data_IF_557569769202
#
_entry.id   IF_557569769202
#
_cell.length_a   1.000
_cell.length_b   1.000
_cell.length_c   1.000
_cell.angle_alpha   90.00
_cell.angle_beta   90.00
_cell.angle_gamma   90.00
#
_symmetry.space_group_name_H-M   'P 1'
#
loop_
_entity.id
_entity.type
_entity.pdbx_description
1 polymer ?
#
# COMPACT_ATOMS: atom_id res chain seq x y z
N UNK A 1 -3.79 14.04 6.05
CA UNK A 1 -2.08 14.04 5.61
C UNK A 1 -1.36 14.39 6.74
N UNK A 2 -0.66 13.32 6.83
CA UNK A 2 0.53 13.05 7.62
C UNK A 2 1.66 12.90 6.82
N UNK A 3 2.19 14.95 7.64
CA UNK A 3 2.81 15.80 6.51
C UNK A 3 4.06 14.71 6.52
N UNK A 4 4.79 14.58 5.43
CA UNK A 4 5.73 13.71 4.80
C UNK A 4 7.65 14.25 5.14
N UNK A 5 7.86 15.25 6.67
CA UNK A 5 8.67 15.89 6.78
C UNK A 5 9.09 15.23 8.23
N UNK A 6 8.82 14.35 8.64
CA UNK A 6 9.21 14.03 10.17
C UNK A 6 9.76 12.20 9.90
N UNK A 7 10.49 12.28 9.32
CA UNK A 7 10.86 10.48 9.18
C UNK A 7 11.81 10.03 10.61
N UNK A 8 10.92 9.98 11.72
CA UNK A 8 11.60 8.65 12.04
C UNK A 8 11.86 7.43 11.62
N UNK A 9 12.65 6.48 12.20
CA UNK A 9 13.07 5.64 11.36
C UNK A 9 11.13 4.48 11.30
N UNK A 10 11.22 3.88 10.16
CA UNK A 10 9.78 3.31 10.01
C UNK A 10 9.65 2.33 11.53
N UNK A 11 8.50 2.55 12.40
CA UNK A 11 8.69 1.78 13.66
C UNK A 11 7.91 0.78 13.54
N UNK A 12 7.65 0.46 12.02
CA UNK A 12 7.55 -1.55 11.54
C UNK A 12 8.28 -1.97 10.58
N UNK A 13 8.69 -3.64 11.42
CA UNK A 13 9.46 -4.39 10.74
C UNK A 13 8.60 -4.96 9.92
N UNK A 14 8.89 -4.58 8.66
CA UNK A 14 8.03 -5.48 7.27
C UNK A 14 8.24 -7.28 7.81
N UNK A 15 7.19 -7.78 7.84
CA UNK A 15 6.96 -9.08 7.62
C UNK A 15 7.83 -9.78 6.42
N UNK A 16 8.39 -10.85 6.05
CA UNK A 16 8.64 -11.30 4.47
C UNK A 16 7.29 -10.88 3.34
N UNK A 17 6.14 -10.95 3.90
CA UNK A 17 4.97 -11.05 3.14
C UNK A 17 4.62 -9.43 2.50
N UNK A 18 5.02 -8.87 3.45
CA UNK A 18 4.44 -7.07 3.79
C UNK A 18 5.97 -6.58 2.25
N UNK A 19 7.53 -7.41 2.41
CA UNK A 19 8.04 -6.74 1.48
C UNK A 19 7.30 -7.27 -0.19
N UNK A 20 7.47 -8.62 -0.43
CA UNK A 20 6.52 -8.82 -1.57
C UNK A 20 5.14 -8.22 -2.10
N UNK A 21 4.50 -7.52 -0.70
CA UNK A 21 3.44 -6.41 -1.11
C UNK A 21 4.08 -5.37 -1.83
N UNK A 22 5.20 -4.56 -1.10
CA UNK A 22 5.72 -3.07 -1.30
C UNK A 22 6.22 -3.26 -2.83
N UNK A 23 6.81 -4.46 -3.70
CA UNK A 23 6.97 -4.58 -4.56
C UNK A 23 5.89 -4.69 -5.94
N UNK A 24 4.69 -5.31 -5.35
CA UNK A 24 3.59 -5.06 -6.37
C UNK A 24 3.19 -4.21 -5.95
N UNK A 25 2.88 -3.28 -5.34
CA UNK A 25 2.52 -1.81 -5.37
C UNK A 25 3.16 -0.62 -5.58
N UNK A 26 4.56 -0.88 -5.84
CA UNK A 26 6.05 -0.26 -6.78
C UNK A 26 5.71 -0.17 -8.17
N UNK A 27 5.35 -1.40 -8.93
CA UNK A 27 5.22 -2.03 -10.42
C UNK A 27 3.98 -1.62 -10.52
N UNK A 28 2.90 -0.92 -9.56
CA UNK A 28 1.51 -0.54 -10.07
C UNK A 28 1.92 0.99 -10.27
N UNK A 29 2.41 1.52 -8.97
CA UNK A 29 2.78 2.91 -9.38
C UNK A 29 3.46 3.36 -10.71
N UNK A 30 4.52 2.65 -11.05
CA UNK A 30 5.29 2.86 -12.27
C UNK A 30 4.18 2.94 -13.59
N UNK A 31 3.50 1.97 -13.51
CA UNK A 31 2.40 1.37 -14.84
C UNK A 31 1.34 2.56 -14.61
N UNK A 32 0.97 3.21 -13.91
CA UNK A 32 0.42 4.36 -13.44
C UNK A 32 0.66 5.49 -13.89
N UNK A 33 1.96 5.95 -13.65
CA UNK A 33 2.65 6.53 -13.74
C UNK A 33 3.29 6.79 -15.33
N UNK A 34 3.48 5.73 -16.21
CA UNK A 34 3.10 5.89 -17.55
C UNK A 34 1.86 5.87 -18.15
N UNK A 35 0.64 5.15 -17.49
CA UNK A 35 -0.60 5.64 -18.34
C UNK A 35 -1.07 6.80 -17.83
N UNK A 36 -0.78 7.93 -16.91
CA UNK A 36 -0.90 9.18 -16.76
C UNK A 36 -0.43 9.71 -17.65
N UNK A 37 0.57 9.95 -17.96
CA UNK A 37 1.50 10.44 -18.74
C UNK A 37 1.26 10.43 -20.30
N UNK A 38 0.97 9.26 -20.79
CA UNK A 38 0.12 8.49 -22.22
C UNK A 38 -1.07 9.89 -21.86
N UNK A 39 -2.19 9.61 -20.90
CA UNK A 39 -3.23 10.13 -20.54
C UNK A 39 -3.02 11.90 -21.35
N UNK A 40 -1.46 12.68 -20.82
CA UNK A 40 -1.46 13.83 -20.61
C UNK A 40 -1.22 13.84 -22.05
N UNK A 41 -1.04 13.10 -23.11
CA UNK A 41 -0.54 13.70 -24.35
C UNK A 41 -2.14 13.38 -25.25
N UNK A 42 -2.75 12.02 -25.03
CA UNK A 42 -3.81 11.90 -25.54
C UNK A 42 -4.70 12.86 -25.34
N UNK A 43 -5.50 13.59 -24.58
CA UNK A 43 -6.87 14.02 -24.13
C UNK A 43 -6.54 15.30 -23.48
N UNK A 44 -5.67 15.75 -23.10
CA UNK A 44 -5.48 16.90 -22.38
C UNK A 44 -4.47 17.02 -21.45
N UNK A 45 -3.55 18.04 -21.13
CA UNK A 45 -2.18 17.86 -20.51
C UNK A 45 -3.24 18.37 -18.66
N UNK A 46 -3.94 19.30 -18.50
CA UNK A 46 -4.76 19.86 -17.32
C UNK A 46 -5.95 18.43 -16.52
N UNK A 47 -6.15 17.25 -17.35
CA UNK A 47 -6.75 16.26 -17.03
C UNK A 47 -6.04 15.21 -16.74
N UNK A 48 -4.93 15.12 -16.70
CA UNK A 48 -3.70 14.44 -16.37
C UNK A 48 -3.58 14.98 -15.02
N UNK A 49 -3.66 16.00 -14.54
CA UNK A 49 -2.72 16.99 -13.49
C UNK A 49 -3.61 15.63 -11.99
N UNK A 50 -5.05 15.03 -12.32
CA UNK A 50 -4.99 14.60 -10.74
C UNK A 50 -5.02 13.13 -10.56
N UNK A 51 -4.38 12.73 -11.56
CA UNK A 51 -3.76 11.12 -11.35
C UNK A 51 -1.86 11.16 -11.09
N UNK A 52 -1.61 12.49 -11.57
CA UNK A 52 -0.11 12.37 -11.23
C UNK A 52 -0.19 13.08 -9.50
N UNK A 53 -1.16 13.61 -9.14
CA UNK A 53 -0.93 13.79 -7.87
C UNK A 53 -1.75 12.17 -7.14
N UNK A 54 -2.61 11.57 -7.39
CA UNK A 54 -3.17 10.84 -6.94
C UNK A 54 -1.53 9.62 -7.23
N UNK A 55 -0.65 9.36 -8.03
CA UNK A 55 0.76 8.71 -8.16
C UNK A 55 1.17 8.86 -6.82
N UNK A 56 1.74 10.31 -6.88
CA UNK A 56 2.20 10.73 -5.54
C UNK A 56 2.25 10.98 -3.87
N UNK A 57 0.30 10.44 -3.93
CA UNK A 57 -0.19 10.09 -2.58
C UNK A 57 0.03 8.61 -2.63
N UNK A 58 0.24 7.99 -3.43
CA UNK A 58 0.60 6.72 -3.75
C UNK A 58 1.72 6.04 -3.06
N UNK A 59 3.25 6.90 -4.08
CA UNK A 59 4.12 6.97 -3.89
C UNK A 59 4.82 7.04 -2.06
N UNK A 60 4.24 8.26 -1.70
CA UNK A 60 4.17 8.49 -0.24
C UNK A 60 3.60 7.12 0.57
N UNK A 61 2.42 7.07 0.39
CA UNK A 61 1.98 5.65 1.09
C UNK A 61 2.83 4.47 1.34
N UNK A 62 2.84 3.96 0.01
CA UNK A 62 3.83 2.66 -0.16
C UNK A 62 5.23 3.00 0.69
N UNK A 63 5.93 4.11 0.40
CA UNK A 63 7.12 4.52 1.63
C UNK A 63 6.99 4.78 2.86
N UNK A 64 5.90 5.15 3.45
CA UNK A 64 5.62 4.86 4.85
C UNK A 64 4.99 3.95 5.48
N UNK A 65 4.57 3.36 4.50
CA UNK A 65 3.57 2.05 5.22
C UNK A 65 2.34 2.37 5.85
N UNK A 66 1.72 4.17 5.47
CA UNK A 66 0.94 4.63 5.65
C UNK A 66 -0.57 4.11 5.25
N UNK A 67 -1.41 3.31 6.07
CA UNK A 67 -2.90 2.88 5.30
C UNK A 67 -3.40 3.59 5.04
N UNK A 68 -3.53 5.42 5.77
CA UNK A 68 -4.19 6.25 5.40
C UNK A 68 -4.21 7.04 4.15
N UNK A 69 -3.00 7.07 3.50
CA UNK A 69 -2.47 7.41 2.37
C UNK A 69 -3.12 6.70 1.22
N UNK A 70 -3.20 5.47 1.51
CA UNK A 70 -3.33 4.19 0.51
C UNK A 70 -4.63 4.27 0.16
N UNK A 71 -5.96 4.35 1.28
CA UNK A 71 -7.13 4.63 1.22
C UNK A 71 -7.37 5.94 0.66
N UNK A 72 -6.90 6.82 0.73
CA UNK A 72 -6.94 8.39 0.14
C UNK A 72 -6.69 8.04 -1.44
N UNK A 73 -5.73 7.22 -1.75
CA UNK A 73 -5.29 7.19 -3.40
C UNK A 73 -6.60 6.38 -4.16
N UNK A 74 -6.95 5.24 -2.94
CA UNK A 74 -8.33 4.32 -3.38
C UNK A 74 -9.01 5.76 -3.95
N UNK A 75 -9.95 6.37 -3.27
CA UNK A 75 -11.13 7.04 -3.21
C UNK A 75 -10.45 8.08 -4.99
N UNK A 76 -9.30 8.71 -5.05
CA UNK A 76 -9.14 8.92 -6.09
C UNK A 76 -9.24 8.77 -7.42
N UNK A 77 -8.84 7.05 -7.28
CA UNK A 77 -9.24 6.48 -8.24
C UNK A 77 -10.28 5.99 -8.73
N UNK A 78 -11.60 5.88 -7.44
CA UNK A 78 -12.48 5.77 -7.66
C UNK A 78 -13.06 7.12 -8.51
N UNK A 79 -13.33 8.01 -8.29
CA UNK A 79 -13.46 8.91 -8.30
C UNK A 79 -12.95 9.37 -9.86
N UNK A 80 -11.44 9.11 -10.29
CA UNK A 80 -11.49 8.68 -11.93
C UNK A 80 -12.03 7.75 -12.43
N UNK A 81 -12.21 7.02 -12.41
CA UNK A 81 -12.95 5.68 -12.56
C UNK A 81 -14.50 6.00 -12.55
N UNK A 82 -15.15 6.88 -12.04
CA UNK A 82 -16.71 7.45 -12.38
C UNK A 82 -16.48 8.42 -13.31
N UNK A 83 -15.28 9.10 -13.49
CA UNK A 83 -15.18 9.95 -14.43
C UNK A 83 -15.00 9.75 -15.54
N UNK A 84 -13.98 8.01 -15.93
CA UNK A 84 -14.45 7.58 -17.21
C UNK A 84 -15.13 7.07 -17.64
N UNK A 85 -16.18 6.42 -16.35
CA UNK A 85 -17.34 5.63 -16.61
C UNK A 85 -18.38 6.68 -17.89
N UNK A 86 -18.85 7.62 -16.60
CA UNK A 86 -19.56 8.44 -17.54
C UNK A 86 -19.45 9.24 -18.96
N UNK A 87 -18.18 9.24 -19.25
CA UNK A 87 -17.46 9.27 -20.31
C UNK A 87 -17.69 8.89 -21.57
N UNK A 88 -17.71 7.07 -20.74
CA UNK A 88 -18.03 5.93 -21.75
C UNK A 88 -19.54 5.92 -21.92
N UNK A 89 -20.40 6.02 -20.66
CA UNK A 89 -21.85 6.22 -20.73
C UNK A 89 -22.35 7.40 -21.79
N UNK A 90 -22.25 8.22 -22.02
CA UNK A 90 -21.80 9.28 -22.73
C UNK A 90 -21.27 8.83 -24.40
N UNK A 91 -20.35 8.58 -24.66
CA UNK A 91 -20.00 8.01 -25.83
C UNK A 91 -20.83 6.83 -26.37
N UNK A 92 -21.57 6.08 -25.72
CA UNK A 92 -22.37 4.98 -25.90
C UNK A 92 -24.05 5.73 -26.49
N UNK A 93 -24.30 6.43 -25.70
CA UNK A 93 -25.79 7.21 -25.74
C UNK A 93 -25.37 8.12 -27.39
N UNK A 94 -24.54 8.58 -27.35
CA UNK A 94 -24.18 9.85 -28.65
C UNK A 94 -24.30 8.65 -29.67
N UNK A 95 -24.41 7.06 -29.93
CA UNK A 95 -24.74 7.07 -31.36
C UNK A 95 -23.14 6.97 -31.86
N UNK A 96 -22.22 7.34 -31.61
CA UNK A 96 -20.76 7.10 -32.21
C UNK A 96 -20.42 5.88 -32.73
N UNK A 97 -20.84 4.63 -32.58
CA UNK A 97 -20.82 3.80 -32.64
C UNK A 97 -21.34 3.12 -33.75
N UNK A 98 -22.45 3.88 -34.72
CA UNK A 98 -23.10 3.85 -35.85
C UNK A 98 -22.37 3.68 -37.17
N UNK A 99 -22.20 2.87 -37.98
CA UNK A 99 -21.64 2.46 -39.44
C UNK A 99 -22.12 4.01 -40.03
N UNK A 100 -23.30 4.99 -39.80
CA UNK A 100 -23.29 6.03 -40.35
C UNK A 100 -23.21 6.89 -39.21
N UNK A 101 -22.64 7.47 -38.68
CA UNK A 101 -21.59 8.18 -38.08
C UNK A 101 -21.86 9.23 -38.59
N UNK A 102 -22.39 10.48 -38.33
CA UNK A 102 -22.30 11.81 -39.18
C UNK A 102 -20.74 12.17 -39.55
N UNK A 103 -20.05 12.00 -40.53
CA UNK A 103 -19.05 12.62 -40.69
C UNK A 103 -18.32 14.16 -40.90
N UNK A 104 -19.22 14.77 -40.81
CA UNK A 104 -19.56 16.04 -41.15
C UNK A 104 -20.95 16.90 -39.81
N UNK A 105 -21.07 17.99 -39.83
CA UNK A 105 -21.53 19.15 -39.81
C UNK A 105 -22.37 19.12 -38.04
N UNK A 106 -22.06 18.97 -37.12
CA UNK A 106 -22.41 19.76 -36.03
C UNK A 106 -21.04 20.50 -35.09
N UNK A 107 -20.92 21.32 -35.49
CA UNK A 107 -20.05 22.54 -34.69
C UNK A 107 -19.98 22.29 -33.03
N UNK A 108 -18.82 22.58 -32.63
CA UNK A 108 -18.37 23.14 -31.18
C UNK A 108 -17.90 22.13 -30.40
N UNK A 109 -16.28 21.61 -29.94
CA UNK A 109 -15.89 21.18 -28.79
C UNK A 109 -14.71 21.40 -29.71
N UNK A 110 -14.16 22.55 -30.07
CA UNK A 110 -12.91 22.97 -30.32
C UNK A 110 -11.52 22.86 -29.56
N UNK A 111 -11.42 21.67 -29.10
CA UNK A 111 -10.39 20.90 -28.28
C UNK A 111 -9.72 20.46 -29.36
N UNK A 112 -9.04 21.33 -29.85
CA UNK A 112 -7.21 21.47 -30.61
C UNK A 112 -6.89 19.90 -30.75
N UNK A 113 -7.23 19.18 -31.55
CA UNK A 113 -7.06 17.65 -31.65
C UNK A 113 -6.15 17.36 -32.84
N UNK A 114 -4.60 17.49 -32.77
CA UNK A 114 -3.86 15.92 -33.43
C UNK A 114 -4.80 15.36 -34.23
N UNK A 115 -4.91 15.02 -35.57
CA UNK A 115 -5.37 13.73 -36.08
C UNK A 115 -5.27 12.57 -36.09
N UNK A 116 -5.47 11.97 -34.65
CA UNK A 116 -5.50 10.50 -34.07
C UNK A 116 -7.17 9.99 -34.32
N UNK A 117 -7.00 9.14 -34.74
CA UNK A 117 -8.29 7.87 -35.37
C UNK A 117 -9.47 8.69 -33.51
N UNK A 118 -10.47 9.30 -33.93
CA UNK A 118 -11.11 8.92 -32.99
C UNK A 118 -11.45 7.65 -32.47
N UNK A 119 -11.82 6.51 -33.12
CA UNK A 119 -11.52 4.86 -32.19
C UNK A 119 -10.12 4.86 -31.54
N UNK A 120 -9.08 5.39 -31.58
CA UNK A 120 -7.85 4.96 -30.73
C UNK A 120 -8.17 5.80 -29.48
N UNK A 121 -8.61 6.74 -29.64
CA UNK A 121 -8.91 7.45 -28.21
C UNK A 121 -9.84 6.47 -27.02
N UNK A 122 -11.06 6.30 -27.52
CA UNK A 122 -11.97 5.36 -26.91
C UNK A 122 -11.50 4.07 -26.65
N UNK A 123 -10.49 3.46 -27.41
CA UNK A 123 -9.79 2.23 -27.21
C UNK A 123 -9.39 2.64 -25.75
N UNK A 124 -8.64 3.61 -25.98
CA UNK A 124 -7.20 3.86 -25.16
C UNK A 124 -7.83 4.30 -23.81
N UNK A 125 -9.49 4.95 -24.04
CA UNK A 125 -10.12 4.69 -22.65
C UNK A 125 -10.73 3.99 -21.53
N UNK A 126 -11.21 3.01 -22.91
CA UNK A 126 -11.76 1.81 -22.24
C UNK A 126 -10.61 1.08 -21.39
N UNK A 127 -9.04 0.76 -22.34
CA UNK A 127 -8.08 0.50 -21.54
C UNK A 127 -7.51 0.93 -19.79
N UNK A 128 -7.39 2.21 -20.10
CA UNK A 128 -7.54 2.99 -19.01
C UNK A 128 -8.56 2.67 -17.50
N UNK A 129 -10.04 2.70 -18.07
CA UNK A 129 -11.00 1.93 -17.08
C UNK A 129 -10.96 0.87 -16.58
N UNK A 130 -10.49 -0.42 -17.28
CA UNK A 130 -9.91 -1.38 -16.64
C UNK A 130 -8.89 -1.38 -15.91
N UNK A 131 -7.81 -0.55 -16.28
CA UNK A 131 -6.41 -0.75 -15.18
C UNK A 131 -6.99 0.19 -13.70
N UNK A 132 -7.93 0.92 -14.27
CA UNK A 132 -7.87 1.62 -12.88
C UNK A 132 -9.05 1.03 -11.59
N UNK A 133 -10.13 -0.04 -12.59
CA UNK A 133 -10.40 -1.31 -11.93
C UNK A 133 -9.63 -2.57 -11.14
N UNK A 134 -8.83 -2.84 -12.07
CA UNK A 134 -7.26 -3.36 -11.51
C UNK A 134 -6.94 -2.75 -10.51
N UNK A 135 -6.58 -1.39 -10.53
CA UNK A 135 -5.60 -0.79 -9.37
C UNK A 135 -6.03 -0.32 -7.87
N UNK A 136 -7.75 -0.65 -8.05
CA UNK A 136 -8.41 -0.13 -7.24
C UNK A 136 -8.40 -1.88 -6.21
N UNK A 137 -8.63 -2.71 -6.91
CA UNK A 137 -8.28 -4.25 -6.31
C UNK A 137 -7.20 -4.46 -5.66
N UNK A 138 -6.24 -4.19 -6.44
CA UNK A 138 -4.52 -4.39 -5.94
C UNK A 138 -4.61 -3.07 -4.75
N UNK A 139 -4.79 -2.18 -4.53
CA UNK A 139 -4.92 -1.34 -3.55
C UNK A 139 -5.67 -2.01 -2.33
N UNK A 140 -7.07 -2.38 -2.32
CA UNK A 140 -7.78 -3.05 -1.41
C UNK A 140 -6.93 -4.03 -0.98
N UNK A 141 -6.26 -4.88 -1.86
CA UNK A 141 -5.15 -6.20 -0.69
C UNK A 141 -4.15 -5.42 -0.24
N UNK A 142 -3.70 -4.55 -0.79
CA UNK A 142 -2.61 -3.93 -0.16
C UNK A 142 -3.02 -3.17 1.65
N UNK A 143 -3.78 -2.69 1.34
CA UNK A 143 -4.99 -2.23 2.46
C UNK A 143 -5.20 -3.12 3.68
N UNK A 144 -6.09 -4.37 3.17
CA UNK A 144 -6.37 -5.36 4.33
C UNK A 144 -5.09 -5.54 4.81
N UNK A 145 -3.62 -6.28 4.24
CA UNK A 145 -2.65 -6.15 4.50
C UNK A 145 -2.14 -5.83 5.83
N UNK A 146 -1.79 -4.11 5.55
CA UNK A 146 -1.59 -3.09 6.07
C UNK A 146 -2.59 -2.93 7.84
N UNK A 147 -4.15 -3.21 7.25
CA UNK A 147 -4.09 -3.22 8.51
C UNK A 147 -4.23 -4.20 9.46
N UNK A 148 -4.17 -5.38 9.08
CA UNK A 148 -3.64 -6.68 9.60
C UNK A 148 -1.83 -6.75 10.54
N UNK A 149 -1.74 -5.96 10.05
CA UNK A 149 -0.25 -5.81 10.20
C UNK A 149 -0.25 -4.76 11.54
N UNK A 150 -0.99 -3.46 11.06
CA UNK A 150 -1.01 -2.56 12.29
C UNK A 150 -1.89 -3.27 13.69
N UNK A 151 -2.83 -4.06 13.38
CA UNK A 151 -3.72 -4.76 14.46
C UNK A 151 -2.34 -5.38 15.33
N UNK A 152 -1.63 -6.15 14.54
CA UNK A 152 -0.90 -7.62 15.39
C UNK A 152 -0.37 -6.77 16.62
N UNK A 153 0.34 -5.61 15.77
CA UNK A 153 1.46 -5.07 16.44
C UNK A 153 1.04 -4.11 17.55
N UNK A 154 -0.22 -3.45 17.21
CA UNK A 154 -1.33 -3.03 18.58
C UNK A 154 -1.81 -3.69 19.51
N UNK A 155 -1.65 -5.00 18.87
CA UNK A 155 -2.11 -6.56 20.30
C UNK A 155 -0.74 -6.93 21.05
N UNK A 156 0.25 -6.67 20.28
CA UNK A 156 1.70 -6.84 21.25
C UNK A 156 1.97 -6.40 21.79
N UNK A 157 1.95 -4.89 21.86
CA UNK A 157 1.55 -3.48 22.78
C UNK A 157 0.96 -4.10 23.96
N UNK A 158 -0.17 -4.58 23.90
CA UNK A 158 -1.20 -4.53 25.08
C UNK A 158 -0.17 -5.93 26.01
N UNK A 159 -0.53 -6.78 25.26
CA UNK A 159 0.17 -8.27 25.97
C UNK A 159 1.84 -7.91 26.63
N UNK A 160 2.25 -7.30 26.22
CA UNK A 160 3.74 -6.25 26.53
C UNK A 160 3.39 -5.87 28.04
N UNK A 161 2.56 -5.12 28.17
CA UNK A 161 2.15 -4.15 29.42
C UNK A 161 1.41 -5.19 29.99
N UNK A 162 0.53 -6.17 29.71
CA UNK A 162 0.02 -7.07 31.05
C UNK A 162 1.06 -8.15 31.41
N UNK A 163 1.91 -8.43 30.33
CA UNK A 163 3.39 -9.50 31.40
C UNK A 163 4.37 -8.80 31.56
N UNK A 164 4.65 -7.63 32.26
CA UNK A 164 5.25 -7.61 33.86
C UNK A 164 6.57 -6.93 33.32
N UNK A 165 7.05 -6.49 32.34
CA UNK A 165 8.63 -6.34 32.04
C UNK A 165 8.55 -4.60 31.87
N UNK A 166 9.59 -4.15 32.55
CA UNK A 166 9.73 -2.84 32.70
C UNK A 166 9.39 -1.78 31.75
N UNK A 167 8.60 -0.77 31.48
CA UNK A 167 9.06 0.17 30.29
C UNK A 167 10.46 0.77 29.82
N UNK A 168 10.58 -0.15 28.87
CA UNK A 168 12.45 0.19 28.52
C UNK A 168 11.98 1.60 27.69
N UNK A 169 12.43 2.79 28.50
CA UNK A 169 12.69 4.28 28.40
C UNK A 169 12.98 4.26 26.74
N UNK A 170 12.41 5.06 26.37
CA UNK A 170 12.46 5.43 24.46
C UNK A 170 13.16 6.95 24.65
N UNK A 171 14.46 7.00 25.08
CA UNK A 171 15.31 8.45 25.47
C UNK A 171 16.51 8.45 26.37
N UNK A 172 17.34 7.80 25.55
CA UNK A 172 18.83 8.04 26.29
C UNK A 172 20.04 8.07 24.94
N UNK A 173 20.64 9.55 24.91
CA UNK A 173 21.60 9.89 24.23
C UNK A 173 22.81 9.23 24.13
N UNK A 174 23.37 8.59 23.06
CA UNK A 174 24.54 8.21 22.81
C UNK A 174 25.89 9.16 23.69
N UNK A 175 26.31 9.63 24.73
CA UNK A 175 27.20 10.05 25.01
C UNK A 175 28.23 9.23 25.53
N UNK A 176 29.51 9.34 24.91
CA UNK A 176 31.24 9.56 25.01
C UNK A 176 31.49 8.18 25.93
N UNK A 177 32.45 7.18 24.75
CA UNK A 177 33.60 6.81 25.06
C UNK A 177 34.15 6.32 26.11
N UNK A 178 34.14 5.23 26.76
CA UNK A 178 35.76 4.86 26.98
C UNK A 178 35.91 2.97 26.88
N UNK A 179 37.49 3.51 26.53
CA UNK A 179 38.22 2.34 26.28
C UNK A 179 38.33 1.37 27.32
N UNK A 180 38.35 -0.02 26.89
CA UNK A 180 39.48 -0.75 27.30
C UNK A 180 39.17 -2.42 27.54
N UNK A 181 39.94 -3.30 27.32
CA UNK A 181 40.70 -4.64 28.34
C UNK A 181 39.54 -5.18 28.57
N UNK A 182 40.21 -6.96 26.99
CA UNK A 182 40.34 -7.75 27.65
C UNK A 182 40.50 -8.58 29.08
N UNK A 183 39.31 -9.80 29.67
CA UNK A 183 40.04 -10.57 29.74
C UNK A 183 39.13 -12.21 29.63
N UNK A 184 39.37 -12.86 29.28
CA UNK A 184 38.88 -14.30 29.03
C UNK A 184 40.04 -14.95 30.70
N UNK A 185 38.92 -15.66 31.39
CA UNK A 185 38.81 -16.34 32.14
C UNK A 185 38.37 -17.40 32.81
N UNK A 186 38.31 -18.66 32.67
CA UNK A 186 37.97 -19.76 33.48
C UNK A 186 37.29 -19.32 34.86
N UNK A 187 36.18 -20.06 35.56
CA UNK A 187 35.95 -20.80 36.27
C UNK A 187 34.95 -21.87 35.86
N UNK A 188 35.24 -22.43 36.48
CA UNK A 188 35.08 -24.49 36.93
C UNK A 188 33.96 -24.02 37.78
N UNK A 189 32.94 -25.31 37.27
CA UNK A 189 32.46 -26.47 38.23
C UNK A 189 32.05 -25.82 40.25
N UNK A 190 30.61 -25.97 40.37
CA UNK A 190 30.27 -26.58 41.55
C UNK A 190 28.97 -26.80 41.28
N UNK A 191 28.73 -28.58 41.19
CA UNK A 191 27.50 -29.20 41.57
C UNK A 191 27.11 -29.40 42.83
N UNK A 192 26.00 -29.31 43.49
CA UNK A 192 25.59 -29.91 44.52
C UNK A 192 23.52 -30.03 44.32
N UNK A 193 23.19 -31.19 44.65
CA UNK A 193 22.03 -31.49 44.22
C UNK A 193 20.55 -30.89 45.35
N UNK A 194 19.47 -31.07 44.58
CA UNK A 194 18.33 -31.55 45.72
C UNK A 194 17.30 -30.13 46.11
N UNK A 195 16.10 -30.96 45.47
CA UNK A 195 14.91 -30.81 46.51
C UNK A 195 13.53 -30.37 46.35
N UNK A 196 12.80 -30.74 45.45
CA UNK A 196 11.66 -30.55 46.69
C UNK A 196 10.35 -29.26 45.39
N UNK A 197 9.54 -29.93 45.15
CA UNK A 197 7.91 -29.67 45.46
C UNK A 197 7.41 -28.57 45.61
N UNK A 198 6.53 -27.87 44.63
CA UNK A 198 5.86 -26.73 44.89
C UNK A 198 4.75 -26.81 43.11
N UNK A 199 3.79 -27.12 43.24
CA UNK A 199 2.34 -27.31 42.57
C UNK A 199 2.26 -26.42 41.62
N UNK A 200 3.04 -25.94 41.00
CA UNK A 200 2.66 -24.67 39.93
C UNK A 200 1.81 -25.13 38.40
N UNK A 201 0.74 -24.66 38.41
CA UNK A 201 0.09 -25.17 37.07
C UNK A 201 0.52 -24.77 36.05
N UNK A 202 0.83 -25.13 35.14
CA UNK A 202 1.58 -25.43 33.84
C UNK A 202 0.02 -24.96 32.91
N UNK A 203 -0.36 -23.98 32.93
CA UNK A 203 -1.07 -23.56 32.06
C UNK A 203 -0.42 -24.02 30.30
N UNK A 204 -1.03 -25.21 29.88
CA UNK A 204 -0.66 -25.50 28.52
C UNK A 204 -1.66 -24.78 27.87
N UNK A 205 -1.05 -23.33 27.14
CA UNK A 205 -1.51 -22.63 25.89
C UNK A 205 -1.89 -23.82 24.96
N UNK A 206 -3.17 -23.86 24.26
CA UNK A 206 -3.73 -24.92 23.11
C UNK A 206 -2.99 -24.55 22.54
N UNK A 207 -1.96 -25.19 22.13
CA UNK A 207 -1.29 -25.08 20.42
C UNK A 207 -2.50 -26.04 19.57
N UNK A 208 -3.41 -25.11 18.90
CA UNK A 208 -4.32 -25.21 17.82
C UNK A 208 -3.35 -25.63 16.92
N UNK A 209 -3.43 -26.81 16.20
CA UNK A 209 -3.01 -27.17 14.94
C UNK A 209 -3.85 -26.15 13.66
N UNK A 210 -3.51 -25.43 13.27
CA UNK A 210 -4.09 -24.58 12.20
C UNK A 210 -4.23 -25.16 10.73
N UNK A 211 -4.94 -26.64 10.35
CA UNK A 211 -5.12 -26.73 9.50
C UNK A 211 -5.07 -26.20 8.17
N UNK A 212 -3.76 -26.05 7.59
CA UNK A 212 -4.43 -24.99 6.07
C UNK A 212 -5.13 -25.86 5.46
N UNK A 213 -6.28 -24.79 4.93
CA UNK A 213 -7.54 -24.87 3.78
C UNK A 213 -6.91 -25.47 2.72
N UNK A 214 -5.96 -26.09 2.17
CA UNK A 214 -5.27 -26.05 0.52
C UNK A 214 -6.26 -27.45 0.03
N UNK A 215 -6.61 -27.73 1.21
CA UNK A 215 -7.18 -29.58 0.62
C UNK A 215 -9.06 -29.24 0.33
N UNK A 216 -9.17 -28.25 -0.39
CA UNK A 216 -10.58 -27.99 -0.65
C UNK A 216 -10.34 -27.69 -2.15
#
# INVERSE_FOLDING_TARGET
MCIPFNQGPPMIRLNPKGENLKTTMTVIVIIHIILATLKMFILNPFASVGDIISCMVLWCGVQQHNFCNVLMYMIFCLFDSFQLATTIAFLIQTGAFGPNSPTASSSQVQGRSSGLNMGFIYGFTIVMFIFYVIAVYCSFQTYKEFKAIYQEQLGDMEVGRIMGTNPINYGALPYGNRQGQTTTALQQNQGVEQSNGGTGQNYRAFQGQGKRLADY
#
